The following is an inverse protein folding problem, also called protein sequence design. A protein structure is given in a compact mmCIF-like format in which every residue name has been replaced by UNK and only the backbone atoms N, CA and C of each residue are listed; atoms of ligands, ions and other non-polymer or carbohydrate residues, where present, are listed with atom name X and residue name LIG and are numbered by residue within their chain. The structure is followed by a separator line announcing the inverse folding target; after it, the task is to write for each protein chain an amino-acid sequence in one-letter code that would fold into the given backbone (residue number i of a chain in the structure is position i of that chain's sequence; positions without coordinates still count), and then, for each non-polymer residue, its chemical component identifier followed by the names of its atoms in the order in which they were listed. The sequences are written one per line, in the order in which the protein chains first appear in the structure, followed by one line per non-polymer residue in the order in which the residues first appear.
data_IF_624312559165
#
_entry.id   IF_624312559165
#
_cell.length_a   1.000
_cell.length_b   1.000
_cell.length_c   1.000
_cell.angle_alpha   90.00
_cell.angle_beta   90.00
_cell.angle_gamma   90.00
#
_symmetry.space_group_name_H-M   'P 1'
#
loop_
_entity.id
_entity.type
_entity.pdbx_description
1 polymer ?
#
# COMPACT_ATOMS: atom_id res chain seq x y z
N UNK A 1 2.83 -2.75 -11.94
CA UNK A 1 3.56 -2.97 -10.16
C UNK A 1 3.69 -1.76 -9.63
N UNK A 2 3.48 -1.51 -8.62
CA UNK A 2 3.49 0.10 -7.74
C UNK A 2 4.69 -0.05 -6.98
N UNK A 3 5.14 1.14 -6.16
CA UNK A 3 6.13 1.03 -5.35
C UNK A 3 5.10 1.94 -4.65
N UNK A 4 5.36 1.62 -3.08
CA UNK A 4 4.29 1.89 -2.13
C UNK A 4 5.60 2.77 -0.74
N UNK A 5 5.56 4.25 -0.54
CA UNK A 5 5.98 4.77 0.37
C UNK A 5 5.20 5.36 1.64
N UNK A 6 5.64 4.42 2.64
CA UNK A 6 4.59 4.20 4.17
C UNK A 6 5.51 5.35 4.98
N UNK A 7 4.82 6.40 5.35
CA UNK A 7 5.51 7.28 6.13
C UNK A 7 4.65 7.05 7.87
N UNK A 8 5.03 6.76 8.44
CA UNK A 8 4.57 6.22 9.96
C UNK A 8 4.91 7.35 11.13
N UNK A 9 4.94 7.62 12.10
CA UNK A 9 5.36 8.42 12.89
C UNK A 9 6.86 7.86 13.44
N UNK A 10 7.16 6.36 12.96
CA UNK A 10 8.48 6.00 14.31
C UNK A 10 9.44 5.80 12.82
N UNK A 11 8.69 6.06 11.26
CA UNK A 11 9.41 6.26 10.32
C UNK A 11 8.99 5.87 8.86
N UNK A 12 9.72 5.89 7.89
CA UNK A 12 9.46 5.63 6.33
C UNK A 12 10.26 3.93 5.64
N UNK A 13 9.16 3.82 5.07
CA UNK A 13 9.62 2.18 4.02
C UNK A 13 9.44 2.46 3.13
N UNK A 14 9.88 1.88 2.14
CA UNK A 14 9.35 2.25 0.95
C UNK A 14 9.02 0.34 0.04
N UNK A 15 8.45 0.39 -0.60
CA UNK A 15 7.95 -1.55 -0.58
C UNK A 15 7.88 -1.57 -2.32
N UNK A 16 8.42 -2.40 -3.17
CA UNK A 16 7.79 -2.38 -4.26
C UNK A 16 6.98 -3.83 -4.54
N UNK A 17 5.84 -3.66 -4.99
CA UNK A 17 5.01 -4.82 -4.81
C UNK A 17 4.05 -4.71 -5.93
N UNK A 18 3.93 -6.38 -6.45
CA UNK A 18 2.81 -6.70 -7.70
C UNK A 18 1.08 -7.08 -7.08
N UNK A 19 1.24 -6.83 -6.01
CA UNK A 19 -0.20 -7.10 -5.31
C UNK A 19 -1.16 -6.51 -5.99
N UNK A 20 -0.34 -5.07 -6.35
CA UNK A 20 -1.62 -4.27 -6.95
C UNK A 20 -1.15 -3.95 -8.43
N UNK A 21 -1.72 -4.15 -8.91
CA UNK A 21 -1.74 -4.58 -10.95
C UNK A 21 -0.81 -2.96 -10.88
N UNK A 22 -1.82 -2.24 -11.11
CA UNK A 22 -1.85 -0.39 -11.50
C UNK A 22 -2.00 0.06 -9.99
N UNK A 23 -1.91 1.77 -10.12
CA UNK A 23 -1.99 2.48 -8.99
C UNK A 23 -3.74 2.84 -8.78
N UNK A 24 -4.66 2.20 -9.91
CA UNK A 24 -6.09 2.55 -10.06
C UNK A 24 -6.69 1.29 -8.84
N UNK A 25 -5.75 -0.10 -8.98
CA UNK A 25 -5.90 -0.99 -7.88
C UNK A 25 -5.70 -0.77 -6.59
N UNK A 26 -4.86 -0.21 -6.21
CA UNK A 26 -4.23 0.61 -5.11
C UNK A 26 -4.96 1.07 -4.19
N UNK A 27 -5.61 2.40 -5.47
CA UNK A 27 -6.94 3.47 -5.45
C UNK A 27 -8.41 2.65 -4.90
N UNK A 28 -8.59 1.30 -5.55
CA UNK A 28 -9.41 0.84 -5.26
C UNK A 28 -9.70 0.14 -3.25
N UNK A 29 -8.42 -0.37 -3.65
CA UNK A 29 -7.92 -0.77 -1.74
C UNK A 29 -8.03 0.04 -0.98
N UNK A 30 -7.54 1.50 -1.00
CA UNK A 30 -7.98 2.09 0.02
C UNK A 30 -9.22 2.70 0.38
N UNK A 31 -10.18 2.96 -1.24
CA UNK A 31 -11.68 3.13 -0.78
C UNK A 31 -12.29 1.81 0.05
N UNK A 32 -11.98 0.71 -0.50
CA UNK A 32 -12.62 -0.31 0.29
C UNK A 32 -12.42 -0.22 2.14
N UNK A 33 -11.09 0.37 2.29
CA UNK A 33 -10.56 0.69 3.72
C UNK A 33 -11.66 2.27 4.60
N UNK A 34 -11.69 3.10 3.23
CA UNK A 34 -12.42 4.52 3.55
C UNK A 34 -13.78 3.95 4.52
N UNK A 35 -14.69 2.72 3.17
CA UNK A 35 -16.13 2.70 3.38
C UNK A 35 -16.30 1.87 4.58
N UNK A 36 -15.07 1.05 5.37
CA UNK A 36 -15.43 0.49 5.98
C UNK A 36 -15.42 -0.91 5.55
N UNK A 37 -15.34 -1.40 4.56
CA UNK A 37 -15.10 -2.95 4.31
C UNK A 37 -13.89 -3.44 4.71
N UNK A 38 -13.15 -2.84 4.99
CA UNK A 38 -11.69 -3.32 5.79
C UNK A 38 -10.74 -2.41 6.29
N UNK A 39 -10.07 -2.74 6.86
CA UNK A 39 -9.33 -1.85 8.52
C UNK A 39 -8.20 -1.50 8.26
N UNK A 40 -7.66 -2.68 7.20
CA UNK A 40 -6.06 -2.45 7.21
C UNK A 40 -5.82 -2.80 5.58
N UNK A 41 -4.75 -2.31 4.58
CA UNK A 41 -4.01 -2.63 3.76
C UNK A 41 -2.90 -3.60 3.53
N UNK A 42 -3.16 -4.92 2.82
CA UNK A 42 -2.34 -5.59 3.18
C UNK A 42 -1.70 -6.03 2.00
N UNK A 43 -0.34 -6.21 1.95
CA UNK A 43 0.49 -7.05 0.24
C UNK A 43 1.35 -7.36 0.67
N UNK A 44 2.14 -8.04 -0.51
CA UNK A 44 3.63 -8.88 -0.27
C UNK A 44 4.47 -7.85 -1.55
N UNK A 45 5.78 -7.73 -0.58
CA UNK A 45 6.65 -6.97 -1.23
C UNK A 45 7.51 -7.74 -1.93
N UNK A 46 8.21 -7.47 -2.93
CA UNK A 46 8.80 -8.12 -3.62
C UNK A 46 10.28 -9.20 -3.08
N UNK A 47 10.91 -8.89 -1.53
CA UNK A 47 11.34 -9.56 -0.42
C UNK A 47 10.28 -11.09 -0.18
N UNK A 48 9.24 -11.26 -0.87
CA UNK A 48 7.85 -11.77 -0.09
C UNK A 48 7.48 -11.48 1.56
N UNK A 49 8.12 -10.51 1.47
CA UNK A 49 7.51 -10.18 3.28
C UNK A 49 5.78 -9.74 3.00
N UNK A 50 5.39 -10.50 3.76
CA UNK A 50 4.31 -10.27 4.24
C UNK A 50 3.63 -8.78 4.71
N UNK A 51 3.09 -8.08 4.57
CA UNK A 51 2.61 -6.34 4.88
C UNK A 51 0.98 -5.95 5.54
N UNK A 52 1.11 -5.47 6.61
CA UNK A 52 -0.41 -5.20 6.92
C UNK A 52 -0.11 -3.83 7.27
N UNK A 53 -1.05 -2.91 7.06
CA UNK A 53 -0.74 -1.10 7.40
C UNK A 53 -2.27 -0.76 7.89
N UNK A 54 -2.23 -0.02 8.65
CA UNK A 54 -3.89 0.46 8.39
C UNK A 54 -3.75 2.20 7.87
N UNK A 55 -4.17 2.32 7.14
CA UNK A 55 -3.98 3.85 7.08
C UNK A 55 -4.47 4.58 7.48
N UNK A 56 -5.23 4.64 8.74
CA UNK A 56 -5.42 5.75 10.17
C UNK A 56 -4.56 6.11 10.44
N UNK A 57 -3.32 5.19 10.56
CA UNK A 57 -2.18 5.99 11.35
C UNK A 57 -0.99 6.28 10.47
N UNK A 58 -0.75 6.45 9.28
CA UNK A 58 -0.08 6.47 8.21
C UNK A 58 -0.57 7.49 6.84
N UNK A 59 0.51 7.95 6.27
CA UNK A 59 0.46 8.07 4.54
C UNK A 59 0.88 7.38 4.19
N UNK A 60 0.37 6.93 3.22
CA UNK A 60 0.61 5.92 2.12
C UNK A 60 0.71 6.59 0.32
N UNK A 61 1.74 6.82 0.08
CA UNK A 61 2.00 6.89 -1.29
C UNK A 61 2.29 5.97 -2.08
N UNK A 62 1.42 6.30 -3.25
CA UNK A 62 1.86 5.29 -4.45
C UNK A 62 2.08 5.42 -5.65
N UNK A 63 3.14 4.99 -6.37
CA UNK A 63 3.96 5.45 -7.31
C UNK A 63 3.41 4.15 -8.86
N UNK A 64 3.41 4.67 -9.62
CA UNK A 64 3.05 3.73 -10.72
C UNK A 64 4.86 3.36 -11.24
N UNK A 65 5.22 2.14 -11.18
CA UNK A 65 6.37 1.94 -11.96
C UNK A 65 6.38 1.59 -13.60
N UNK A 66 6.57 2.25 -14.23
CA UNK A 66 6.67 2.37 -15.79
C UNK A 66 7.47 1.21 -16.05
N UNK A 67 7.43 -0.13 -16.52
CA UNK A 67 8.20 -0.78 -17.06
C UNK A 67 8.29 -0.46 -18.65
#
# INVERSE_FOLDING_TARGET
MVELTIVMNCGTGTYETETFEDKKAFERAIRNVQIGNETVITFTDERKRFISVSPANCIIECTELKR
#
